data_IF_466974127441
#
_entry.id   IF_466974127441
#
_cell.length_a   1.000
_cell.length_b   1.000
_cell.length_c   1.000
_cell.angle_alpha   90.00
_cell.angle_beta   90.00
_cell.angle_gamma   90.00
#
_symmetry.space_group_name_H-M   'P 1'
#
loop_
_entity.id
_entity.type
_entity.pdbx_description
1 polymer ?
#
# COMPACT_ATOMS: atom_id res chain seq x y z
N UNK A 1 -18.54 35.58 -31.42
CA UNK A 1 -17.37 34.74 -30.69
C UNK A 1 -17.66 33.45 -30.17
N UNK A 2 -16.46 32.11 -30.37
CA UNK A 2 -17.61 30.77 -30.21
C UNK A 2 -16.60 30.46 -29.41
N UNK A 3 -16.90 30.16 -27.79
CA UNK A 3 -16.63 29.07 -26.94
C UNK A 3 -16.76 27.49 -27.47
N UNK A 4 -15.93 26.92 -28.26
CA UNK A 4 -16.15 25.24 -28.31
C UNK A 4 -16.11 24.77 -26.96
N UNK A 5 -16.79 24.51 -25.82
CA UNK A 5 -17.07 23.45 -24.74
C UNK A 5 -16.69 21.87 -25.44
N UNK A 6 -15.52 21.87 -25.52
CA UNK A 6 -14.72 20.29 -25.68
C UNK A 6 -14.98 19.45 -24.45
N UNK A 7 -16.53 19.10 -24.36
CA UNK A 7 -16.93 18.05 -23.21
C UNK A 7 -15.95 16.61 -24.24
N UNK A 8 -14.81 15.81 -22.96
CA UNK A 8 -14.52 15.34 -23.16
C UNK A 8 -15.65 13.97 -22.76
N UNK A 9 -16.42 13.10 -24.03
CA UNK A 9 -17.04 12.14 -23.91
C UNK A 9 -16.18 10.59 -23.91
N UNK A 10 -15.55 10.59 -22.56
CA UNK A 10 -15.06 9.10 -22.63
C UNK A 10 -16.79 8.34 -22.06
N UNK A 11 -17.21 7.64 -23.78
CA UNK A 11 -18.37 6.72 -23.58
C UNK A 11 -17.26 5.65 -22.90
N UNK A 12 -18.21 5.34 -21.64
CA UNK A 12 -17.98 4.21 -21.20
C UNK A 12 -17.81 2.95 -21.56
N UNK A 13 -17.09 2.31 -21.93
CA UNK A 13 -16.82 0.95 -22.92
C UNK A 13 -17.32 -0.26 -22.10
N UNK A 14 -18.89 -0.53 -22.65
CA UNK A 14 -19.40 -1.81 -22.35
C UNK A 14 -18.70 -2.92 -21.81
N UNK A 15 -19.33 -3.91 -20.41
CA UNK A 15 -18.38 -4.95 -20.03
C UNK A 15 -17.42 -5.86 -20.85
N UNK A 16 -18.00 -6.18 -21.74
CA UNK A 16 -17.86 -6.94 -22.61
C UNK A 16 -16.77 -6.34 -23.65
N UNK A 17 -16.51 -4.92 -24.02
CA UNK A 17 -15.78 -4.88 -24.48
C UNK A 17 -14.50 -4.49 -24.06
N UNK A 18 -13.05 -5.05 -23.28
CA UNK A 18 -12.28 -4.11 -22.83
C UNK A 18 -10.94 -3.20 -23.81
N UNK A 19 -10.30 -2.23 -23.35
CA UNK A 19 -10.06 -0.96 -24.11
C UNK A 19 -9.00 -2.21 -24.95
N UNK A 20 -9.38 -1.56 -25.97
CA UNK A 20 -8.59 -2.08 -27.57
C UNK A 20 -7.18 -2.19 -27.35
N UNK A 21 -6.32 -1.14 -26.37
CA UNK A 21 -4.81 -1.29 -26.43
C UNK A 21 -4.21 -2.28 -25.31
N UNK A 22 -5.45 -2.76 -24.62
CA UNK A 22 -5.13 -4.16 -23.43
C UNK A 22 -4.67 -5.42 -24.69
N UNK A 23 -5.00 -5.77 -25.89
CA UNK A 23 -5.15 -6.61 -26.51
C UNK A 23 -3.85 -6.83 -26.96
N UNK A 24 -2.42 -5.37 -27.34
CA UNK A 24 -1.62 -5.05 -27.96
C UNK A 24 -0.66 -4.94 -26.81
N UNK A 25 -0.85 -4.43 -25.43
CA UNK A 25 0.14 -4.68 -24.15
C UNK A 25 1.28 -5.52 -23.82
N UNK A 26 2.15 -5.28 -23.73
CA UNK A 26 3.35 -6.08 -23.23
C UNK A 26 3.44 -5.63 -21.92
N UNK A 27 3.15 -6.08 -20.95
CA UNK A 27 2.99 -5.82 -19.64
C UNK A 27 4.05 -6.50 -18.97
N UNK A 28 4.89 -5.58 -17.79
CA UNK A 28 5.70 -5.42 -16.91
C UNK A 28 4.97 -5.29 -15.69
N UNK A 29 5.39 -6.47 -14.23
CA UNK A 29 4.52 -5.98 -13.19
C UNK A 29 5.79 -5.54 -11.79
N UNK A 30 5.56 -4.79 -11.68
CA UNK A 30 6.68 -4.28 -10.80
C UNK A 30 6.05 -4.36 -9.20
N UNK A 31 7.19 -4.68 -8.04
CA UNK A 31 6.94 -5.02 -7.04
C UNK A 31 8.07 -3.81 -6.27
N UNK A 32 7.02 -2.88 -6.44
CA UNK A 32 8.66 -1.26 -6.31
C UNK A 32 9.13 -1.59 -5.41
N UNK A 33 9.14 -2.56 -3.79
CA UNK A 33 9.60 -2.57 -2.50
C UNK A 33 11.02 -3.36 -3.03
N UNK A 34 10.68 -4.00 -4.23
CA UNK A 34 11.86 -5.18 -4.05
C UNK A 34 12.66 -4.81 -6.05
N UNK A 35 11.98 -3.67 -6.80
CA UNK A 35 12.52 -3.27 -7.80
C UNK A 35 13.59 -2.97 -7.67
N UNK A 36 13.62 -1.85 -7.26
CA UNK A 36 15.27 -0.52 -7.07
C UNK A 36 15.04 0.02 -6.27
N UNK A 37 15.90 0.19 -5.35
CA UNK A 37 16.30 1.50 -4.39
C UNK A 37 17.15 2.68 -5.13
N UNK A 38 16.28 3.63 -4.80
CA UNK A 38 16.73 5.10 -5.75
C UNK A 38 16.81 6.17 -4.57
N UNK A 39 16.22 5.87 -3.50
CA UNK A 39 16.39 7.00 -2.74
C UNK A 39 16.76 6.10 -1.29
N UNK A 40 17.88 6.42 -1.05
CA UNK A 40 17.95 5.30 0.61
C UNK A 40 17.78 6.03 1.66
N UNK A 41 17.55 7.81 1.33
CA UNK A 41 17.04 8.43 2.51
C UNK A 41 15.33 8.07 2.84
N UNK A 42 14.63 7.48 1.63
CA UNK A 42 13.24 6.84 2.23
C UNK A 42 13.33 5.45 2.86
N UNK A 43 14.37 4.53 2.89
CA UNK A 43 14.63 3.11 3.00
C UNK A 43 13.31 3.26 4.84
N UNK A 44 12.86 1.80 4.55
CA UNK A 44 11.72 1.20 5.39
C UNK A 44 12.63 1.54 7.07
N UNK A 45 11.99 1.40 7.89
CA UNK A 45 12.38 1.48 9.37
C UNK A 45 11.51 0.77 10.25
N UNK A 46 11.81 0.87 11.37
CA UNK A 46 10.82 -0.21 12.03
C UNK A 46 9.53 0.60 12.46
N UNK A 47 9.80 2.05 12.52
CA UNK A 47 8.71 2.94 13.16
C UNK A 47 7.60 2.55 11.57
N UNK A 48 8.03 3.04 10.35
CA UNK A 48 7.52 3.18 9.01
C UNK A 48 6.49 0.99 9.44
N UNK A 49 6.99 0.04 9.16
CA UNK A 49 6.70 -0.95 9.60
C UNK A 49 5.77 -1.58 10.74
N UNK A 50 5.75 -0.63 11.77
CA UNK A 50 5.24 -0.85 12.75
C UNK A 50 3.27 -1.79 12.37
N UNK A 51 3.00 -2.79 13.30
CA UNK A 51 1.85 -3.40 13.26
C UNK A 51 1.51 -4.30 11.75
N UNK A 52 2.68 -4.19 10.97
CA UNK A 52 2.44 -4.49 9.15
C UNK A 52 2.76 -6.52 9.69
N UNK A 53 2.84 -6.57 10.48
CA UNK A 53 3.55 -8.31 10.62
C UNK A 53 2.36 -8.80 12.20
N UNK A 54 3.24 -10.29 11.72
CA UNK A 54 1.96 -10.81 13.30
C UNK A 54 3.42 -11.10 14.02
N UNK A 55 4.32 -11.05 13.58
CA UNK A 55 5.54 -10.84 14.88
C UNK A 55 6.11 -9.57 15.13
N UNK A 56 6.61 -8.70 15.90
CA UNK A 56 7.05 -7.82 15.94
C UNK A 56 8.56 -7.98 15.64
N UNK A 57 9.17 -6.29 14.63
CA UNK A 57 10.51 -6.52 14.00
C UNK A 57 11.55 -6.74 15.35
N UNK A 58 12.55 -7.27 15.26
CA UNK A 58 13.51 -7.34 16.35
C UNK A 58 14.51 -6.20 16.33
N UNK A 59 14.81 -5.92 17.60
CA UNK A 59 15.42 -4.51 18.06
C UNK A 59 16.88 -4.49 17.38
N UNK A 60 17.67 -5.41 16.89
CA UNK A 60 18.55 -5.38 15.97
C UNK A 60 18.19 -5.67 14.42
N UNK A 61 16.92 -5.68 13.99
CA UNK A 61 16.33 -5.46 12.61
C UNK A 61 17.17 -4.46 11.58
N UNK A 62 17.38 -4.97 10.39
CA UNK A 62 18.18 -3.94 9.87
C UNK A 62 17.87 -4.67 8.33
N UNK A 63 17.90 -3.40 6.85
CA UNK A 63 17.45 -3.49 6.00
C UNK A 63 18.22 -5.31 5.16
N UNK A 64 17.77 -6.05 4.38
CA UNK A 64 18.02 -7.02 3.69
C UNK A 64 19.28 -6.20 2.81
N UNK A 65 20.56 -6.94 2.30
CA UNK A 65 21.21 -6.26 1.66
C UNK A 65 20.90 -6.67 0.13
N UNK A 66 20.67 -5.82 -0.88
CA UNK A 66 20.59 -6.22 -2.16
C UNK A 66 21.01 -7.19 -2.86
N UNK A 67 20.54 -8.48 -3.49
CA UNK A 67 21.10 -9.44 -3.80
C UNK A 67 21.76 -10.88 -2.82
N UNK A 68 21.32 -10.29 -1.25
CA UNK A 68 21.10 -11.52 -0.71
C UNK A 68 20.61 -12.45 -1.22
N UNK A 69 21.17 -13.82 -0.66
CA UNK A 69 20.64 -15.20 -1.00
C UNK A 69 19.50 -15.38 -0.52
N UNK A 70 18.50 -15.88 -1.33
CA UNK A 70 17.04 -15.95 -0.79
C UNK A 70 16.78 -16.98 0.47
N UNK A 71 17.55 -18.34 0.17
CA UNK A 71 17.05 -19.20 1.56
C UNK A 71 18.26 -18.91 2.34
N UNK A 72 19.21 -18.00 2.70
CA UNK A 72 19.64 -17.44 3.58
C UNK A 72 19.08 -16.88 4.56
N UNK A 73 19.46 -17.07 5.69
CA UNK A 73 18.55 -16.05 6.88
C UNK A 73 19.65 -15.31 7.53
N UNK A 74 19.00 -14.12 7.34
CA UNK A 74 19.64 -12.39 7.79
C UNK A 74 20.27 -13.01 9.41
N UNK A 75 21.18 -12.23 9.50
CA UNK A 75 21.59 -12.40 11.21
C UNK A 75 20.82 -11.93 12.33
N UNK A 76 19.68 -10.62 11.89
CA UNK A 76 19.11 -10.27 12.61
C UNK A 76 17.48 -11.04 12.79
N UNK A 77 17.93 -12.32 11.81
CA UNK A 77 16.55 -13.42 12.10
C UNK A 77 17.09 -14.46 12.69
N UNK A 78 18.33 -14.75 13.04
CA UNK A 78 18.67 -15.80 13.33
C UNK A 78 18.02 -15.96 14.92
N UNK A 79 18.55 -14.67 16.18
CA UNK A 79 17.95 -15.27 17.20
C UNK A 79 16.42 -15.03 17.60
N UNK A 80 15.47 -14.55 16.42
CA UNK A 80 14.34 -14.82 16.78
C UNK A 80 13.72 -15.87 16.61
N UNK A 81 13.89 -17.32 16.31
CA UNK A 81 14.16 -18.46 16.20
C UNK A 81 12.39 -18.35 15.57
N UNK A 82 12.08 -17.85 14.69
CA UNK A 82 11.00 -17.59 13.58
C UNK A 82 11.49 -19.00 12.35
N UNK A 83 10.78 -19.37 11.71
CA UNK A 83 10.72 -20.09 10.43
C UNK A 83 10.97 -18.91 9.78
N UNK A 84 11.31 -19.63 8.47
CA UNK A 84 11.38 -18.87 7.21
C UNK A 84 10.34 -17.88 6.44
N UNK A 85 8.97 -18.21 6.75
CA UNK A 85 8.00 -17.78 6.16
C UNK A 85 7.71 -17.03 6.89
N UNK A 86 7.97 -16.61 8.24
CA UNK A 86 7.84 -15.50 9.64
C UNK A 86 8.40 -14.76 8.97
N UNK A 87 9.93 -15.12 8.68
CA UNK A 87 10.80 -13.80 9.09
C UNK A 87 11.42 -13.31 7.26
N UNK A 88 10.56 -14.07 6.41
CA UNK A 88 10.53 -13.29 4.90
C UNK A 88 9.63 -12.44 5.11
N UNK A 89 8.87 -12.23 5.57
CA UNK A 89 7.96 -10.87 5.58
C UNK A 89 8.41 -10.10 6.00
N UNK A 90 9.45 -10.06 7.25
CA UNK A 90 10.26 -8.75 8.08
C UNK A 90 11.51 -8.54 7.17
N UNK A 91 11.24 -8.75 5.83
CA UNK A 91 12.56 -8.16 5.09
C UNK A 91 12.12 -7.11 4.24
N UNK A 92 13.04 -6.49 3.91
CA UNK A 92 12.75 -4.83 3.35
C UNK A 92 14.03 -4.79 2.97
N UNK A 93 14.08 -4.22 1.34
CA UNK A 93 15.18 -3.99 0.64
C UNK A 93 15.35 -2.25 0.26
N UNK A 94 14.09 -1.42 0.22
CA UNK A 94 14.20 -0.24 -0.02
C UNK A 94 13.72 0.35 -1.24
N UNK A 95 13.08 -0.60 -1.96
CA UNK A 95 12.71 0.21 -3.19
C UNK A 95 11.71 0.87 -3.41
N UNK A 96 11.67 1.71 -4.55
CA UNK A 96 10.82 3.09 -3.94
C UNK A 96 10.56 3.56 -5.67
N UNK A 97 9.63 4.56 -5.62
CA UNK A 97 9.48 5.11 -6.86
C UNK A 97 10.32 5.92 -8.12
N UNK A 98 11.52 6.85 -6.82
CA UNK A 98 12.95 7.07 -7.53
C UNK A 98 13.48 5.92 -8.92
N UNK A 99 13.67 4.63 -8.25
CA UNK A 99 13.94 3.60 -8.44
C UNK A 99 13.04 2.69 -9.75
N UNK A 100 11.80 2.94 -9.86
CA UNK A 100 11.36 2.64 -10.49
C UNK A 100 11.26 3.84 -11.80
N UNK A 101 11.43 5.30 -11.69
CA UNK A 101 11.63 6.42 -12.55
C UNK A 101 13.12 6.20 -13.28
N UNK A 102 14.05 5.40 -13.22
CA UNK A 102 15.23 5.67 -13.49
C UNK A 102 15.54 4.30 -14.26
N UNK A 103 14.70 3.20 -14.23
CA UNK A 103 14.28 2.10 -15.12
C UNK A 103 13.53 2.24 -16.15
N UNK A 104 12.65 3.77 -16.62
CA UNK A 104 11.89 3.86 -17.76
C UNK A 104 12.82 3.50 -18.96
N UNK A 105 14.08 4.30 -19.47
CA UNK A 105 14.91 3.44 -20.47
C UNK A 105 15.06 1.85 -20.23
N UNK A 106 15.15 1.25 -19.65
CA UNK A 106 15.64 -0.20 -19.88
C UNK A 106 13.41 -1.19 -20.10
N UNK A 107 12.51 0.06 -19.48
CA UNK A 107 11.13 -0.48 -19.61
C UNK A 107 11.17 -0.34 -21.22
N UNK A 108 11.58 0.44 -22.09
CA UNK A 108 11.72 0.69 -23.31
C UNK A 108 12.47 0.12 -24.25
N UNK A 109 13.67 -0.26 -24.05
CA UNK A 109 14.72 -0.88 -24.35
C UNK A 109 13.76 -2.50 -24.39
N UNK A 110 13.05 -3.09 -23.26
CA UNK A 110 12.72 -4.24 -23.96
C UNK A 110 11.27 -4.36 -24.36
N UNK A 111 10.86 -2.85 -24.90
CA UNK A 111 9.46 -2.64 -25.42
C UNK A 111 7.72 -3.01 -24.77
N UNK A 112 7.98 -2.90 -23.42
CA UNK A 112 7.12 -2.79 -22.49
C UNK A 112 6.17 -0.99 -22.79
N UNK A 113 5.16 -1.88 -22.78
CA UNK A 113 3.92 -0.70 -22.82
C UNK A 113 3.20 -0.51 -22.21
N UNK A 114 2.71 -1.38 -21.07
CA UNK A 114 1.87 -0.99 -19.74
C UNK A 114 2.88 -2.02 -18.47
N UNK A 115 2.62 -1.18 -17.49
CA UNK A 115 3.15 -1.75 -16.60
C UNK A 115 2.30 -1.64 -15.43
N UNK A 116 2.01 -3.08 -14.37
CA UNK A 116 0.99 -3.07 -13.46
C UNK A 116 1.59 -3.27 -11.79
N UNK A 117 1.46 -2.02 -11.45
CA UNK A 117 1.93 -2.10 -10.10
C UNK A 117 1.57 -2.89 -8.82
N UNK A 118 2.18 -3.81 -8.66
CA UNK A 118 1.55 -3.91 -7.05
C UNK A 118 0.88 -2.84 -5.86
N UNK A 119 0.51 -3.33 -5.24
CA UNK A 119 -0.36 -2.47 -4.30
C UNK A 119 0.86 -1.25 -4.01
N UNK A 120 0.44 -0.13 -3.78
CA UNK A 120 1.67 0.99 -3.53
C UNK A 120 0.71 2.63 -3.12
N UNK A 121 -0.36 1.83 -2.64
CA UNK A 121 -1.34 2.93 -1.05
C UNK A 121 0.03 2.91 0.14
N UNK A 122 -0.44 3.79 0.72
CA UNK A 122 0.34 3.34 2.11
C UNK A 122 0.02 2.20 3.45
N UNK A 123 0.75 1.83 3.56
CA UNK A 123 0.97 0.44 4.06
C UNK A 123 1.86 0.18 4.31
N UNK A 124 2.13 -0.48 5.80
CA UNK A 124 3.27 -0.93 6.48
C UNK A 124 4.25 -2.05 6.29
N UNK A 125 3.02 -2.93 5.40
CA UNK A 125 4.07 -4.19 5.11
C UNK A 125 4.55 -3.63 3.56
N UNK A 126 5.35 -4.91 3.23
CA UNK A 126 6.19 -4.57 2.10
C UNK A 126 5.18 -4.85 0.78
N UNK A 127 4.01 -5.70 1.40
CA UNK A 127 3.32 -6.13 0.20
C UNK A 127 2.25 -5.15 -0.18
N UNK A 128 1.98 -4.34 0.93
CA UNK A 128 0.69 -2.93 0.95
C UNK A 128 -0.17 -3.50 0.90
N UNK A 129 -0.89 -4.80 1.21
CA UNK A 129 -2.43 -5.09 0.68
C UNK A 129 -3.26 -5.15 2.36
N UNK A 130 -2.40 -4.34 2.99
CA UNK A 130 -2.79 -3.80 4.62
C UNK A 130 -2.54 -2.28 4.77
N UNK A 131 -3.85 -1.53 3.69
CA UNK A 131 -3.80 -0.70 3.39
C UNK A 131 -4.04 0.62 4.77
N UNK A 132 -3.80 1.70 5.17
CA UNK A 132 -3.58 2.86 6.18
C UNK A 132 -4.49 3.41 5.38
N UNK A 133 -4.40 4.24 4.22
CA UNK A 133 -4.94 5.60 3.74
C UNK A 133 -4.86 4.80 2.07
N UNK A 134 -5.96 4.85 1.63
CA UNK A 134 -6.30 4.28 0.14
C UNK A 134 -6.25 5.48 -0.63
N UNK A 135 -5.74 6.78 0.01
CA UNK A 135 -5.62 8.18 -1.26
C UNK A 135 -4.47 8.45 -0.96
N UNK A 136 -3.56 7.86 -0.03
CA UNK A 136 -1.86 8.50 -0.26
C UNK A 136 -0.92 7.15 -0.64
N UNK A 137 -0.32 7.41 -1.67
CA UNK A 137 1.24 6.76 -2.00
C UNK A 137 1.70 6.83 -0.45
N UNK A 138 2.21 5.22 -0.33
CA UNK A 138 3.14 5.06 0.72
C UNK A 138 4.78 6.10 0.54
N UNK A 139 4.40 6.62 2.14
CA UNK A 139 5.54 7.58 2.38
C UNK A 139 7.27 6.94 2.10
N UNK A 140 7.43 5.52 1.90
CA UNK A 140 8.48 5.18 1.94
C UNK A 140 8.91 4.99 0.57
N UNK A 141 8.12 5.05 -0.50
CA UNK A 141 7.92 5.47 -1.59
C UNK A 141 8.27 6.91 -2.19
N UNK A 142 8.37 7.98 -1.20
CA UNK A 142 8.40 9.63 -1.34
C UNK A 142 9.81 10.10 -1.14
N UNK A 143 9.48 11.08 -0.57
CA UNK A 143 10.90 12.13 -0.52
C UNK A 143 10.92 12.56 0.81
N UNK A 144 9.87 12.83 1.80
CA UNK A 144 10.00 13.29 3.49
C UNK A 144 9.17 12.14 4.10
N UNK A 145 9.50 11.40 4.41
CA UNK A 145 8.40 10.55 5.47
C UNK A 145 8.42 10.81 6.62
N UNK A 146 8.68 12.23 7.42
CA UNK A 146 8.50 12.50 8.15
C UNK A 146 7.00 13.37 7.92
N UNK A 147 7.85 14.59 7.17
CA UNK A 147 6.48 15.42 6.63
C UNK A 147 5.13 14.77 6.13
N UNK A 148 5.37 13.98 5.60
CA UNK A 148 4.21 13.51 4.90
C UNK A 148 3.44 12.46 5.69
N UNK A 149 3.92 12.05 6.28
CA UNK A 149 3.11 11.60 7.91
C UNK A 149 2.48 12.68 8.87
N UNK A 150 3.00 13.80 9.03
CA UNK A 150 2.82 14.76 9.54
C UNK A 150 1.45 15.59 9.07
N UNK A 151 1.60 15.61 7.60
CA UNK A 151 0.51 15.46 6.83
C UNK A 151 -0.62 15.19 6.67
N UNK A 152 -0.21 13.84 6.66
CA UNK A 152 -1.68 12.87 6.48
C UNK A 152 -2.17 13.05 8.05
N UNK A 153 -1.49 13.00 9.02
CA UNK A 153 -2.22 13.30 10.92
C UNK A 153 -3.04 14.45 11.08
N UNK A 154 -3.14 15.64 10.15
CA UNK A 154 -3.77 16.89 10.15
C UNK A 154 -4.98 16.25 9.76
N UNK A 155 -5.21 15.22 8.71
CA UNK A 155 -6.51 15.02 7.60
C UNK A 155 -7.61 14.64 8.54
N UNK A 156 -9.23 15.01 8.26
CA UNK A 156 -10.23 14.55 8.54
C UNK A 156 -10.64 13.44 7.07
N UNK A 157 -10.29 12.17 7.68
CA UNK A 157 -10.38 11.33 6.48
C UNK A 157 -11.65 11.25 5.52
N UNK A 158 -12.79 11.54 6.45
CA UNK A 158 -14.31 11.47 6.08
C UNK A 158 -14.47 12.84 5.25
N UNK A 159 -13.34 13.80 5.29
CA UNK A 159 -13.77 15.11 4.54
C UNK A 159 -12.31 15.31 3.57
N UNK A 160 -12.53 15.16 2.75
CA UNK A 160 -11.46 14.88 1.22
C UNK A 160 -11.19 16.51 1.08
N UNK A 161 -12.09 17.43 1.39
CA UNK A 161 -11.38 18.90 1.04
C UNK A 161 -10.32 19.31 2.46
N UNK A 162 -9.86 18.53 3.48
CA UNK A 162 -9.05 18.06 3.66
C UNK A 162 -7.80 17.57 3.79
N UNK A 163 -7.74 16.75 2.74
CA UNK A 163 -6.82 15.97 2.03
C UNK A 163 -5.68 16.89 1.77
N UNK A 164 -4.60 16.21 1.77
CA UNK A 164 -3.25 16.91 1.60
C UNK A 164 -2.48 15.88 0.48
N UNK A 165 -1.88 16.85 -0.41
CA UNK A 165 -0.68 15.94 -1.52
C UNK A 165 0.31 15.73 -0.63
N UNK A 166 0.65 14.74 -0.45
CA UNK A 166 2.25 14.32 0.00
C UNK A 166 3.40 14.27 -1.15
N UNK A 167 4.49 14.45 -0.83
CA UNK A 167 5.78 14.10 -1.58
C UNK A 167 5.50 12.49 -2.35
N UNK A 168 5.15 11.89 -1.91
CA UNK A 168 5.04 10.60 -2.15
C UNK A 168 3.69 10.29 -3.35
N UNK A 169 2.96 11.08 -3.09
CA UNK A 169 1.50 11.24 -4.28
C UNK A 169 1.61 12.05 -5.24
N UNK A 170 2.93 13.12 -4.99
CA UNK A 170 3.34 14.39 -5.79
C UNK A 170 4.45 13.64 -7.16
N UNK A 171 4.99 12.73 -6.37
CA UNK A 171 6.44 11.81 -6.85
C UNK A 171 5.25 10.44 -7.81
N UNK A 172 4.58 10.02 -7.33
CA UNK A 172 4.21 9.12 -8.57
C UNK A 172 3.02 10.02 -9.47
N UNK A 173 2.79 10.96 -8.93
CA UNK A 173 1.60 11.64 -10.42
C UNK A 173 2.77 11.89 -11.41
N UNK A 174 4.30 12.48 -10.81
CA UNK A 174 5.29 12.81 -12.03
C UNK A 174 5.82 11.53 -12.59
N UNK A 175 5.49 9.82 -11.95
CA UNK A 175 6.37 9.06 -12.56
C UNK A 175 5.50 8.81 -13.29
N UNK A 176 3.86 9.02 -13.59
CA UNK A 176 2.71 8.29 -14.44
C UNK A 176 2.67 9.17 -15.33
N UNK A 177 2.95 10.99 -15.87
CA UNK A 177 3.46 11.48 -16.69
C UNK A 177 4.62 10.96 -17.23
N UNK A 178 5.93 10.64 -16.74
CA UNK A 178 6.77 10.31 -17.42
C UNK A 178 6.71 9.03 -18.35
N UNK A 179 6.07 8.05 -17.67
CA UNK A 179 5.32 7.03 -18.34
C UNK A 179 4.56 6.79 -19.30
N UNK A 180 4.05 7.64 -19.38
CA UNK A 180 2.67 8.25 -20.62
C UNK A 180 3.26 8.99 -21.51
N UNK A 181 4.47 9.76 -21.28
CA UNK A 181 5.30 10.78 -21.98
C UNK A 181 6.24 9.35 -23.46
N UNK A 182 6.41 8.08 -22.51
CA UNK A 182 7.14 7.14 -23.43
C UNK A 182 5.69 5.97 -23.51
N UNK A 183 5.07 6.37 -24.00
CA UNK A 183 3.74 4.92 -24.27
C UNK A 183 3.49 4.59 -23.32
N UNK A 184 3.93 4.56 -22.28
CA UNK A 184 3.64 3.34 -21.04
C UNK A 184 2.46 3.52 -20.13
N UNK A 185 1.27 2.79 -20.41
CA UNK A 185 -0.11 2.53 -19.39
C UNK A 185 0.60 2.54 -18.18
N UNK A 186 -0.48 2.58 -17.15
CA UNK A 186 -0.36 2.29 -16.18
C UNK A 186 -1.64 1.51 -15.32
N UNK A 187 -1.10 0.38 -14.60
CA UNK A 187 -2.42 -0.11 -13.54
C UNK A 187 -2.14 -0.23 -12.37
N UNK A 188 -2.66 -0.08 -11.33
CA UNK A 188 -2.68 -0.04 -10.16
C UNK A 188 -3.47 -1.34 -9.44
N UNK A 189 -2.79 -2.37 -7.99
CA UNK A 189 -3.33 -2.52 -7.27
C UNK A 189 -4.19 -2.26 -6.54
N UNK A 190 -5.25 -2.25 -5.83
CA UNK A 190 -5.86 -2.11 -5.00
C UNK A 190 -6.68 -3.45 -4.05
N UNK A 191 -6.20 -3.28 -3.10
CA UNK A 191 -6.90 -4.25 -1.83
C UNK A 191 -8.33 -4.10 -1.68
N UNK A 192 -9.42 -4.01 -2.07
CA UNK A 192 -11.20 -4.05 -1.79
C UNK A 192 -11.14 -4.75 -0.81
N UNK A 193 -10.70 -5.96 -0.93
CA UNK A 193 -11.61 -7.08 0.03
C UNK A 193 -11.60 -6.90 1.40
N UNK A 194 -10.03 -5.84 1.78
CA UNK A 194 -9.74 -5.69 3.27
C UNK A 194 -8.72 -4.57 3.60
N UNK A 195 -8.98 -4.30 5.04
CA UNK A 195 -7.61 -3.09 5.01
C UNK A 195 -6.67 -3.75 5.84
N UNK A 196 -5.65 -2.89 6.46
CA UNK A 196 -4.83 -2.83 7.51
C UNK A 196 -5.31 -3.32 8.87
N UNK A 197 -5.05 -3.37 9.86
CA UNK A 197 -5.21 -2.84 10.93
C UNK A 197 -4.98 -1.92 11.93
N UNK A 198 -4.26 -0.93 10.61
CA UNK A 198 -3.63 0.14 11.21
C UNK A 198 -4.25 1.42 10.39
N UNK A 199 -5.88 0.70 9.73
CA UNK A 199 -6.53 1.32 8.54
C UNK A 199 -7.54 2.60 9.81
N UNK A 200 -7.43 3.61 9.38
CA UNK A 200 -8.02 4.85 10.68
C UNK A 200 -9.53 4.73 10.76
N UNK A 201 -10.24 4.21 9.82
CA UNK A 201 -11.61 3.44 10.48
C UNK A 201 -11.58 2.08 11.29
N UNK A 202 -11.06 1.00 11.19
CA UNK A 202 -10.74 -0.04 12.11
C UNK A 202 -10.19 0.27 13.24
N UNK A 203 -8.96 1.36 13.33
CA UNK A 203 -8.81 1.73 14.65
C UNK A 203 -9.46 2.72 15.21
N UNK A 204 -10.25 2.94 14.76
CA UNK A 204 -11.73 3.68 15.56
C UNK A 204 -12.76 2.60 15.77
N UNK A 205 -12.79 2.17 15.04
CA UNK A 205 -13.82 0.27 15.74
C UNK A 205 -12.68 -0.26 17.26
N UNK A 206 -11.42 -0.65 17.15
CA UNK A 206 -10.95 -1.05 17.95
C UNK A 206 -11.07 -0.40 18.96
N UNK A 207 -11.20 1.46 19.37
CA UNK A 207 -10.70 2.23 20.32
C UNK A 207 -12.63 2.15 20.75
N UNK A 208 -13.32 2.33 19.92
CA UNK A 208 -14.69 2.93 20.28
C UNK A 208 -15.97 1.68 20.38
N UNK A 209 -15.40 0.75 20.19
CA UNK A 209 -16.03 -0.60 20.06
C UNK A 209 -17.69 -0.30 19.39
N UNK A 210 -18.22 -0.96 19.86
CA UNK A 210 -20.32 -0.48 19.71
C UNK A 210 -20.45 0.53 19.52
N UNK A 211 -19.63 1.70 19.68
CA UNK A 211 -20.00 3.11 19.74
C UNK A 211 -19.38 3.10 18.26
N UNK A 212 -18.92 2.76 17.91
CA UNK A 212 -17.57 3.56 16.62
C UNK A 212 -18.68 3.78 15.31
N UNK A 213 -18.42 4.88 14.86
CA UNK A 213 -18.93 5.07 13.40
C UNK A 213 -19.03 4.04 12.17
N UNK A 214 -17.94 3.10 12.02
CA UNK A 214 -17.39 2.30 11.32
C UNK A 214 -17.65 1.00 11.78
N UNK A 215 -18.07 0.72 12.65
CA UNK A 215 -18.68 -0.71 13.70
C UNK A 215 -18.98 -1.56 12.28
N UNK A 216 -19.50 -0.93 11.37
CA UNK A 216 -20.74 -1.89 10.39
C UNK A 216 -19.98 -1.69 8.96
N UNK A 217 -19.03 -0.76 8.82
CA UNK A 217 -17.77 -1.22 7.63
C UNK A 217 -16.46 -2.73 7.50
N UNK A 218 -17.50 -3.50 8.79
CA UNK A 218 -16.25 -4.42 9.18
C UNK A 218 -17.32 -5.95 9.13
N UNK A 219 -17.60 -7.39 9.64
CA UNK A 219 -17.82 -7.94 10.10
C UNK A 219 -17.74 -8.27 11.80
N UNK A 220 -18.26 -7.39 12.35
CA UNK A 220 -18.30 -7.51 14.41
C UNK A 220 -18.71 -7.93 15.06
N UNK A 221 -18.71 -8.35 16.09
CA UNK A 221 -19.20 -8.98 17.26
C UNK A 221 -18.58 -8.59 18.28
N UNK A 222 -19.79 -7.25 19.15
CA UNK A 222 -19.03 -7.04 20.35
C UNK A 222 -19.10 -8.32 21.75
N UNK A 223 -19.06 -8.36 22.81
CA UNK A 223 -19.34 -9.83 23.25
C UNK A 223 -18.90 -8.30 24.91
N UNK A 224 -20.05 -8.58 25.63
CA UNK A 224 -19.77 -7.77 26.81
C UNK A 224 -19.74 -8.93 27.91
N UNK A 225 -18.87 -9.15 29.27
CA UNK A 225 -18.50 -10.25 29.78
C UNK A 225 -19.44 -9.86 30.80
N UNK A 226 -20.05 -10.52 31.61
CA UNK A 226 -21.66 -10.00 32.37
C UNK A 226 -20.65 -10.14 33.78
N UNK A 227 -19.21 -10.38 34.20
CA UNK A 227 -18.75 -10.37 35.50
C UNK A 227 -17.62 -9.14 35.65
N UNK A 228 -16.89 -9.02 34.45
CA UNK A 228 -16.41 -7.76 34.64
C UNK A 228 -16.84 -6.34 34.01
N UNK A 229 -17.79 -6.62 33.37
CA UNK A 229 -18.37 -5.69 32.08
C UNK A 229 -18.13 -5.14 31.06
N UNK A 230 -16.34 -5.72 30.71
CA UNK A 230 -15.55 -5.00 30.25
C UNK A 230 -16.49 -5.94 28.45
N UNK A 231 -15.97 -5.01 27.89
CA UNK A 231 -16.35 -5.39 25.91
C UNK A 231 -14.74 -5.88 25.81
N UNK A 232 -15.38 -6.93 24.90
CA UNK A 232 -14.22 -7.93 23.45
C UNK A 232 -15.00 -7.70 22.24
N UNK A 233 -14.28 -7.67 21.48
CA UNK A 233 -14.48 -7.40 20.07
C UNK A 233 -13.54 -8.90 19.57
N UNK A 234 -14.70 -9.69 19.04
CA UNK A 234 -14.87 -10.41 17.23
C UNK A 234 -14.50 -10.01 16.13
N UNK A 235 -14.11 -10.07 15.05
CA UNK A 235 -14.30 -9.91 13.76
C UNK A 235 -13.64 -10.80 12.97
N UNK A 236 -13.81 -10.30 11.44
CA UNK A 236 -13.52 -11.78 10.05
C UNK A 236 -12.29 -10.63 9.98
N UNK A 237 -11.08 -11.44 9.24
CA UNK A 237 -10.26 -11.29 8.71
C UNK A 237 -9.87 -11.93 7.60
N UNK A 238 -9.28 -11.30 6.17
CA UNK A 238 -9.03 -12.43 4.95
C UNK A 238 -8.09 -13.59 5.43
N UNK A 239 -9.19 -14.96 4.77
CA UNK A 239 -8.95 -15.91 4.61
C UNK A 239 -8.40 -16.51 6.86
N UNK A 240 -8.92 -15.72 7.58
CA UNK A 240 -8.70 -15.74 9.62
C UNK A 240 -7.59 -14.91 9.98
N UNK A 241 -7.25 -14.34 8.73
CA UNK A 241 -5.61 -13.54 9.20
C UNK A 241 -5.81 -11.88 9.86
N UNK A 242 -5.93 -11.73 11.12
CA UNK A 242 -6.42 -10.86 11.82
C UNK A 242 -5.83 -9.78 11.65
N UNK A 243 -4.20 -9.36 11.05
CA UNK A 243 -3.92 -8.37 10.92
C UNK A 243 -4.79 -7.85 9.36
N UNK A 244 -5.77 -8.22 8.33
CA UNK A 244 -6.41 -7.87 7.47
C UNK A 244 -7.64 -7.63 7.55
N UNK A 245 -8.54 -6.81 8.58
CA UNK A 245 -9.55 -7.32 9.03
C UNK A 245 -10.21 -6.76 7.46
N UNK A 246 -11.78 -7.85 7.17
CA UNK A 246 -12.44 -7.96 6.13
C UNK A 246 -13.56 -6.88 6.24
N UNK A 247 -13.46 -5.84 4.84
CA UNK A 247 -14.95 -5.14 5.21
C UNK A 247 -16.05 -5.83 4.47
N UNK A 248 -17.16 -5.36 5.11
CA UNK A 248 -18.36 -5.63 4.73
C UNK A 248 -18.72 -5.43 3.79
N UNK A 249 -19.13 -6.59 2.32
CA UNK A 249 -19.49 -6.13 1.22
C UNK A 249 -21.20 -5.91 1.18
N UNK A 250 -20.95 -5.00 0.56
CA UNK A 250 -23.05 -4.49 0.70
C UNK A 250 -23.91 -4.72 -0.36
#
# INVERSE_FOLDING_TARGET
MSKKSDQNKHSALAYDQPPQWAREAIWYQIFVERFRNGNPENDPTPETCHNALIDSLPADWALTPWGHNWYKQEEWAKPTGLDFYRTIQMRRYGGDLTGVEEKIPYFKELGINAIYFNPINDAPSLHKYDARHYHHIDVTFGDDIKGDLALMAEENHEDPSTWHWTTADRKFLKLVNKLHQEGIRVILDFSWNHTGNNFWAFKDVEKNLENSHYKDWYHTRFIKDSLSGNVSMEYEGWIGIKNLPELRKI
#
